data_IF_090344742889
#
_entry.id   IF_090344742889
#
_cell.length_a   1.000
_cell.length_b   1.000
_cell.length_c   1.000
_cell.angle_alpha   90.00
_cell.angle_beta   90.00
_cell.angle_gamma   90.00
#
_symmetry.space_group_name_H-M   'P 1'
#
loop_
_entity.id
_entity.type
_entity.pdbx_description
1 polymer ?
#
# COMPACT_ATOMS: atom_id res chain seq x y z
N UNK A 1 7.87 19.68 18.37
CA UNK A 1 8.14 18.61 17.27
C UNK A 1 8.67 19.22 16.36
N UNK A 2 10.17 18.52 15.46
CA UNK A 2 10.53 18.98 14.39
C UNK A 2 9.89 18.72 12.96
N UNK A 3 9.65 19.38 12.22
CA UNK A 3 9.16 18.99 10.92
C UNK A 3 10.11 17.49 10.20
N UNK A 4 10.92 17.61 10.19
CA UNK A 4 11.45 16.09 10.17
C UNK A 4 10.59 14.67 10.44
N UNK A 5 10.64 15.00 12.35
CA UNK A 5 9.71 14.09 13.12
C UNK A 5 8.43 13.69 12.86
N UNK A 6 7.92 14.07 11.62
CA UNK A 6 6.43 14.20 11.67
C UNK A 6 6.31 13.63 10.14
N UNK A 7 7.40 13.85 9.45
CA UNK A 7 7.72 13.39 8.45
C UNK A 7 7.93 11.79 8.05
N UNK A 8 8.77 11.43 9.69
CA UNK A 8 9.24 10.03 9.43
C UNK A 8 8.08 9.06 10.06
N UNK A 9 7.50 9.72 10.93
CA UNK A 9 5.81 9.35 11.15
C UNK A 9 4.88 8.74 10.60
N UNK A 10 4.96 9.68 9.48
CA UNK A 10 3.48 9.74 8.01
C UNK A 10 4.26 8.84 7.04
N UNK A 11 5.64 8.56 6.82
CA UNK A 11 6.42 7.57 6.20
C UNK A 11 5.98 6.40 6.96
N UNK A 12 5.86 6.29 8.16
CA UNK A 12 6.19 4.61 8.77
C UNK A 12 4.63 4.65 8.92
N UNK A 13 3.41 5.02 8.67
CA UNK A 13 2.09 4.82 8.56
C UNK A 13 1.67 4.30 7.30
N UNK A 14 2.49 5.10 6.27
CA UNK A 14 1.97 4.66 4.58
C UNK A 14 2.77 3.33 4.96
N UNK A 15 4.02 2.91 5.38
CA UNK A 15 4.41 1.91 4.71
C UNK A 15 3.64 0.13 6.25
N UNK A 16 3.21 0.69 7.14
CA UNK A 16 1.99 -0.23 7.79
C UNK A 16 0.93 0.03 7.00
N UNK A 17 0.08 0.74 6.37
CA UNK A 17 -0.74 0.82 5.27
C UNK A 17 -1.14 -0.07 4.48
N UNK A 18 0.41 -0.02 3.54
CA UNK A 18 0.98 -1.00 2.41
C UNK A 18 1.17 -2.45 2.69
N UNK A 19 1.58 -2.54 4.34
CA UNK A 19 1.44 -3.84 4.77
C UNK A 19 0.29 -4.54 5.05
N UNK A 20 -1.02 -4.11 5.56
CA UNK A 20 -2.28 -4.63 6.14
C UNK A 20 -2.73 -4.55 4.41
N UNK A 21 -2.42 -3.97 3.08
CA UNK A 21 -2.75 -4.24 1.97
C UNK A 21 -1.89 -5.29 1.36
N UNK A 22 -1.01 -5.80 1.48
CA UNK A 22 0.29 -7.15 1.12
C UNK A 22 -0.59 -7.59 1.52
N UNK A 23 -1.00 -7.68 3.00
CA UNK A 23 -1.95 -9.22 4.02
C UNK A 23 -2.96 -9.76 3.08
N UNK A 24 -4.33 -8.16 3.01
CA UNK A 24 -5.59 -8.11 2.35
C UNK A 24 -5.03 -9.33 0.99
N UNK A 25 -4.19 -8.83 0.22
CA UNK A 25 -4.31 -9.35 -1.49
C UNK A 25 -3.44 -10.70 -1.07
N UNK A 26 -2.98 -10.93 0.08
CA UNK A 26 -2.69 -12.66 0.34
C UNK A 26 -3.95 -13.54 0.61
N UNK A 27 -4.76 -12.73 1.39
CA UNK A 27 -5.95 -13.79 2.01
C UNK A 27 -7.05 -13.38 0.60
N UNK A 28 -6.93 -12.98 -0.13
CA UNK A 28 -7.89 -13.14 -1.54
C UNK A 28 -7.27 -13.66 -2.32
N UNK A 29 -5.60 -14.13 -2.94
CA UNK A 29 -5.39 -15.18 -3.45
C UNK A 29 -5.37 -16.13 -3.24
N UNK A 30 -5.34 -16.32 -2.28
CA UNK A 30 -5.97 -17.95 -1.15
C UNK A 30 -7.73 -18.25 -1.15
N UNK A 31 -8.53 -17.04 -1.51
CA UNK A 31 -9.69 -17.48 -1.57
C UNK A 31 -10.33 -17.41 -2.38
N UNK A 32 -9.86 -16.48 -3.75
CA UNK A 32 -10.37 -16.28 -5.02
C UNK A 32 -10.62 -17.72 -6.00
N UNK A 33 -9.70 -18.87 -5.94
CA UNK A 33 -9.50 -19.93 -6.51
C UNK A 33 -11.14 -21.08 -5.79
N UNK A 34 -11.21 -20.65 -4.63
CA UNK A 34 -12.57 -21.39 -3.86
C UNK A 34 -13.68 -20.24 -4.29
N UNK A 35 -14.08 -19.30 -4.72
CA UNK A 35 -15.22 -18.40 -5.26
C UNK A 35 -15.91 -19.34 -6.32
N UNK A 36 -17.03 -18.57 -6.47
CA UNK A 36 -17.53 -18.83 -8.03
C UNK A 36 -17.35 -17.68 -8.95
N UNK A 37 -17.21 -18.36 -10.23
CA UNK A 37 -16.50 -17.55 -11.36
C UNK A 37 -16.39 -15.76 -11.45
N UNK A 38 -17.82 -15.25 -11.18
CA UNK A 38 -18.19 -14.01 -11.04
C UNK A 38 -17.86 -13.31 -10.06
N UNK A 39 -17.33 -14.10 -8.87
CA UNK A 39 -16.69 -13.74 -7.79
C UNK A 39 -15.18 -13.73 -7.94
N UNK A 40 -14.69 -14.48 -8.50
CA UNK A 40 -13.35 -14.86 -9.12
C UNK A 40 -12.85 -13.22 -9.50
N UNK A 41 -13.42 -12.83 -10.51
CA UNK A 41 -13.49 -11.67 -12.23
C UNK A 41 -13.37 -10.38 -10.85
N UNK A 42 -14.63 -10.32 -9.68
CA UNK A 42 -14.12 -9.68 -8.72
C UNK A 42 -13.33 -9.23 -7.51
N UNK A 43 -12.85 -10.55 -7.51
CA UNK A 43 -11.39 -10.93 -6.78
C UNK A 43 -10.27 -10.10 -7.28
N UNK A 44 -10.18 -10.54 -8.44
CA UNK A 44 -8.86 -10.19 -9.39
C UNK A 44 -9.07 -8.42 -9.25
N UNK A 45 -10.02 -7.99 -9.82
CA UNK A 45 -10.15 -7.10 -9.68
C UNK A 45 -9.66 -6.01 -8.49
N UNK A 46 -10.02 -6.31 -7.42
CA UNK A 46 -9.95 -5.82 -6.17
C UNK A 46 -8.45 -6.23 -5.70
N UNK A 47 -7.61 -7.47 -6.15
CA UNK A 47 -6.23 -7.17 -5.78
C UNK A 47 -5.20 -6.61 -6.94
N UNK A 48 -5.87 -6.52 -8.18
CA UNK A 48 -5.29 -5.44 -8.91
C UNK A 48 -5.39 -4.27 -8.49
N UNK A 49 -6.62 -3.57 -8.07
CA UNK A 49 -6.63 -2.57 -7.43
C UNK A 49 -5.90 -1.83 -6.37
N UNK A 50 -5.69 -2.57 -5.09
CA UNK A 50 -4.53 -2.63 -4.10
C UNK A 50 -3.55 -2.77 -4.30
N UNK A 51 -2.70 -3.65 -5.41
CA UNK A 51 -1.78 -3.66 -6.18
C UNK A 51 -1.24 -2.00 -6.57
N UNK A 52 -2.20 -1.74 -7.14
CA UNK A 52 -1.94 -0.68 -7.83
C UNK A 52 -1.76 0.86 -7.06
N UNK A 53 -2.91 1.11 -5.71
CA UNK A 53 -2.21 2.04 -4.54
C UNK A 53 -0.90 1.48 -3.72
N UNK A 54 -0.87 0.03 -3.85
CA UNK A 54 0.30 -0.02 -3.02
C UNK A 54 2.05 0.47 -4.11
N UNK A 55 1.95 0.55 -4.99
CA UNK A 55 2.54 0.63 -5.82
C UNK A 55 2.78 2.58 -6.17
N UNK A 56 1.01 3.34 -5.79
CA UNK A 56 1.23 4.60 -5.84
C UNK A 56 1.77 4.90 -4.02
N UNK A 57 1.35 4.65 -3.20
CA UNK A 57 1.85 4.84 -1.56
C UNK A 57 3.33 4.63 -1.62
N UNK A 58 4.12 3.91 -2.47
CA UNK A 58 5.46 3.74 -2.31
C UNK A 58 6.50 4.64 -3.12
N UNK A 59 5.67 5.35 -4.41
CA UNK A 59 6.13 6.73 -4.79
C UNK A 59 5.85 7.77 -4.30
N UNK A 60 4.81 7.85 -3.41
CA UNK A 60 4.73 8.88 -2.20
C UNK A 60 5.55 8.59 -1.23
N UNK A 61 5.80 7.85 -0.63
CA UNK A 61 7.09 7.63 0.20
C UNK A 61 8.43 8.00 -0.01
N UNK A 62 8.72 7.66 -1.39
CA UNK A 62 9.92 7.83 -1.94
C UNK A 62 10.03 9.91 -1.87
N UNK A 63 9.08 9.93 -2.68
CA UNK A 63 8.70 11.60 -3.20
C UNK A 63 8.72 12.58 -1.43
N UNK A 64 8.34 12.53 -0.72
CA UNK A 64 7.99 12.42 0.79
C UNK A 64 9.39 12.45 1.78
N UNK A 65 9.74 11.46 1.59
CA UNK A 65 11.67 11.01 1.76
C UNK A 65 12.54 12.26 1.41
N UNK A 66 12.78 12.30 -0.03
CA UNK A 66 13.62 13.08 -0.81
C UNK A 66 13.36 14.63 -0.71
N UNK A 67 11.90 15.18 -0.24
CA UNK A 67 11.67 16.28 0.08
C UNK A 67 12.35 16.54 1.76
N UNK A 68 12.29 15.34 2.54
CA UNK A 68 12.47 15.44 4.05
C UNK A 68 14.04 15.85 3.98
N UNK A 69 14.87 15.20 2.49
CA UNK A 69 16.59 15.24 2.45
C UNK A 69 17.09 16.66 1.84
N UNK A 70 16.05 17.49 1.48
CA UNK A 70 16.79 18.35 0.65
C UNK A 70 16.53 19.78 1.47
N UNK A 71 16.32 19.66 2.92
CA UNK A 71 16.62 20.37 3.90
C UNK A 71 17.44 20.13 5.03
N UNK A 72 18.08 19.34 4.32
CA UNK A 72 19.43 18.99 6.24
C UNK A 72 20.94 19.78 5.36
#
# INVERSE_FOLDING_TARGET
MTKSCAIKEQIKELKLDNEHRLHSIIRLSDAIPKMSKESQSRGEATILNLANQIATTDILVRQIGEQGSSHE
#
